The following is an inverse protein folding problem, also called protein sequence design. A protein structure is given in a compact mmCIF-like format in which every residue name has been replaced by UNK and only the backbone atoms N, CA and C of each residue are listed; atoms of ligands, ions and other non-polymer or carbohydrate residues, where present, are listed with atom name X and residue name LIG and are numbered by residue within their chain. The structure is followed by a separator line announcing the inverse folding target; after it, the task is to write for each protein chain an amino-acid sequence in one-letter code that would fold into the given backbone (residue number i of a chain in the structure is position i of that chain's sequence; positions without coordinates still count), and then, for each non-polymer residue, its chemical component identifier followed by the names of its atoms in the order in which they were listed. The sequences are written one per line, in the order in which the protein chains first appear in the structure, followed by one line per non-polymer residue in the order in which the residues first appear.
data_IF_210354540930
#
_entry.id   IF_210354540930
#
_cell.length_a   1.000
_cell.length_b   1.000
_cell.length_c   1.000
_cell.angle_alpha   90.00
_cell.angle_beta   90.00
_cell.angle_gamma   90.00
#
_symmetry.space_group_name_H-M   'P 1'
#
loop_
_entity.id
_entity.type
_entity.pdbx_description
1 polymer ?
#
# COMPACT_ATOMS: atom_id res chain seq x y z
N UNK A 1 14.62 2.39 20.11
CA UNK A 1 13.72 3.86 19.41
C UNK A 1 12.57 3.27 18.90
N UNK A 2 11.31 3.48 19.49
CA UNK A 2 10.11 2.83 19.62
C UNK A 2 9.63 3.69 18.51
N UNK A 3 10.25 3.87 17.32
CA UNK A 3 9.02 4.46 16.35
C UNK A 3 7.35 4.01 16.21
N UNK A 4 6.88 5.05 16.22
CA UNK A 4 5.47 5.06 16.12
C UNK A 4 5.02 4.87 14.60
N UNK A 5 4.40 3.91 14.56
CA UNK A 5 3.31 3.42 13.38
C UNK A 5 2.38 3.95 12.95
N UNK A 6 2.04 4.54 11.82
CA UNK A 6 0.59 5.11 11.46
C UNK A 6 0.40 4.48 10.34
N UNK A 7 -0.87 3.77 10.61
CA UNK A 7 -1.48 3.15 9.82
C UNK A 7 -2.09 4.18 8.52
N UNK A 8 -2.51 3.51 7.76
CA UNK A 8 -3.34 4.29 6.57
C UNK A 8 -4.25 3.16 6.06
N UNK A 9 -5.36 3.65 5.38
CA UNK A 9 -6.42 2.57 5.19
C UNK A 9 -6.85 2.76 3.37
N UNK A 10 -6.71 2.24 2.51
CA UNK A 10 -6.91 2.70 1.21
C UNK A 10 -8.43 1.55 1.14
N UNK A 11 -9.63 2.22 0.50
CA UNK A 11 -10.32 1.07 -0.50
C UNK A 11 -10.54 1.43 -2.21
N UNK A 12 -10.04 0.41 -2.56
CA UNK A 12 -9.83 0.53 -3.78
C UNK A 12 -10.47 -0.50 -4.30
N UNK A 13 -11.44 -0.39 -5.76
CA UNK A 13 -11.26 -1.48 -7.03
C UNK A 13 -9.79 -1.58 -7.84
N UNK A 14 -10.26 -2.59 -8.82
CA UNK A 14 -8.83 -2.81 -10.24
C UNK A 14 -8.96 -1.55 -10.98
N UNK A 15 -9.66 -0.93 -11.19
CA UNK A 15 -9.80 0.52 -12.08
C UNK A 15 -9.07 1.32 -11.16
N UNK A 16 -9.39 1.70 -9.98
CA UNK A 16 -8.38 3.00 -9.09
C UNK A 16 -7.36 2.30 -8.66
N UNK A 17 -6.60 1.11 -8.91
CA UNK A 17 -5.39 0.86 -8.67
C UNK A 17 -3.98 1.36 -8.92
N UNK A 18 -4.21 2.26 -10.11
CA UNK A 18 -3.21 2.87 -10.79
C UNK A 18 -3.16 4.56 -9.82
N UNK A 19 -4.39 4.85 -9.49
CA UNK A 19 -4.21 6.04 -8.78
C UNK A 19 -3.89 6.09 -7.27
N UNK A 20 -4.24 4.60 -6.64
CA UNK A 20 -3.18 4.05 -5.45
C UNK A 20 -2.19 4.14 -5.71
N UNK A 21 -1.34 3.70 -6.56
CA UNK A 21 -0.02 3.89 -6.95
C UNK A 21 0.76 4.91 -7.15
N UNK A 22 -0.26 6.20 -7.63
CA UNK A 22 0.37 7.76 -7.44
C UNK A 22 0.30 8.13 -6.24
N UNK A 23 -0.41 7.68 -4.94
CA UNK A 23 -1.27 8.51 -3.29
C UNK A 23 0.62 8.03 -3.00
N UNK A 24 0.57 6.43 -3.19
CA UNK A 24 1.51 5.98 -2.15
C UNK A 24 3.20 6.40 -2.75
N UNK A 25 3.40 6.71 -4.11
CA UNK A 25 4.54 7.31 -4.36
C UNK A 25 4.63 8.79 -3.82
N UNK A 26 3.56 9.72 -4.24
CA UNK A 26 3.81 10.97 -3.21
C UNK A 26 4.01 10.68 -1.66
N UNK A 27 3.34 9.51 -0.96
CA UNK A 27 3.55 9.61 0.58
C UNK A 27 5.13 9.02 0.83
N UNK A 28 5.86 8.19 0.17
CA UNK A 28 7.07 7.95 -0.17
C UNK A 28 7.84 9.37 -0.02
N UNK A 29 7.73 10.21 -0.78
CA UNK A 29 8.59 11.02 -1.27
C UNK A 29 8.43 12.31 -0.14
N UNK A 30 7.14 12.41 0.16
CA UNK A 30 6.81 13.65 1.38
C UNK A 30 6.18 13.29 2.81
N UNK A 31 6.46 12.11 2.70
CA UNK A 31 5.71 11.58 3.98
C UNK A 31 6.93 11.75 5.19
N UNK A 32 7.23 12.51 6.48
CA UNK A 32 7.84 12.08 7.57
C UNK A 32 9.09 11.24 7.69
N UNK A 33 10.01 11.38 8.07
CA UNK A 33 10.97 10.36 8.39
C UNK A 33 10.81 9.44 9.67
N UNK A 34 10.49 10.24 10.28
CA UNK A 34 10.19 10.18 11.83
C UNK A 34 9.31 8.96 12.12
N UNK A 35 8.42 8.71 11.45
CA UNK A 35 7.50 7.73 11.48
C UNK A 35 8.00 6.43 10.76
N UNK A 36 6.96 5.55 10.69
CA UNK A 36 6.71 4.30 9.60
C UNK A 36 5.33 4.37 9.46
N UNK A 37 4.78 3.46 8.67
CA UNK A 37 3.74 3.83 7.49
C UNK A 37 3.34 2.41 7.50
N UNK A 38 2.11 2.09 7.77
CA UNK A 38 1.07 0.94 7.37
C UNK A 38 0.63 1.07 6.69
N UNK A 39 0.49 0.87 5.22
CA UNK A 39 -0.71 0.77 4.12
C UNK A 39 -1.79 -0.39 4.19
N UNK A 40 -2.51 0.03 4.26
CA UNK A 40 -3.75 -1.39 4.50
C UNK A 40 -4.97 -1.12 3.58
N UNK A 41 -4.68 -2.07 2.32
CA UNK A 41 -5.61 -1.71 1.45
C UNK A 41 -6.69 -2.72 1.12
N UNK A 42 -8.16 -2.05 1.44
CA UNK A 42 -8.98 -3.28 0.98
C UNK A 42 -9.35 -3.07 -0.26
N UNK A 43 -9.59 -4.06 -0.94
CA UNK A 43 -10.42 -4.05 -2.27
C UNK A 43 -10.87 -5.08 -2.70
N UNK A 44 -11.81 -4.85 -3.86
CA UNK A 44 -12.40 -5.73 -4.55
C UNK A 44 -12.05 -6.13 -6.19
N UNK A 45 -11.54 -7.90 -6.50
CA UNK A 45 -11.14 -8.03 -7.65
C UNK A 45 -10.01 -7.30 -8.35
N UNK A 46 -8.45 -6.77 -7.02
CA UNK A 46 -7.76 -6.45 -8.04
C UNK A 46 -7.15 -7.64 -8.66
N UNK A 47 -6.58 -7.38 -9.99
CA UNK A 47 -5.85 -8.40 -10.36
C UNK A 47 -4.49 -8.61 -10.37
N UNK A 48 -3.67 -9.71 -10.50
CA UNK A 48 -2.62 -9.79 -9.97
C UNK A 48 -1.53 -8.93 -10.19
N UNK A 49 -1.79 -8.59 -12.10
CA UNK A 49 -1.07 -7.65 -12.95
C UNK A 49 -0.74 -6.38 -11.91
N UNK A 50 -1.76 -5.96 -10.91
CA UNK A 50 -2.37 -4.12 -10.65
C UNK A 50 -1.72 -4.74 -9.22
N UNK A 51 -1.56 -5.44 -8.57
CA UNK A 51 -1.12 -5.79 -7.37
C UNK A 51 0.35 -5.90 -7.32
N UNK A 52 0.99 -6.46 -8.51
CA UNK A 52 2.37 -6.29 -8.05
C UNK A 52 3.12 -5.23 -9.00
N UNK A 53 2.29 -4.30 -9.65
CA UNK A 53 2.58 -2.95 -10.05
C UNK A 53 2.57 -2.24 -8.09
N UNK A 54 1.57 -2.77 -7.56
CA UNK A 54 1.64 -1.48 -6.39
C UNK A 54 2.85 -2.00 -5.52
N UNK A 55 2.90 -3.47 -5.21
CA UNK A 55 4.35 -4.12 -4.49
C UNK A 55 5.46 -3.21 -4.61
N UNK A 56 5.73 -3.40 -6.57
CA UNK A 56 6.75 -3.61 -6.88
C UNK A 56 7.39 -1.41 -6.65
N UNK A 57 6.48 -0.72 -6.15
CA UNK A 57 6.73 0.61 -5.67
C UNK A 57 6.48 1.05 -4.67
N UNK A 58 5.71 -0.23 -3.09
CA UNK A 58 6.25 0.20 -2.10
C UNK A 58 7.99 -0.10 -1.54
N UNK A 59 8.73 0.27 -0.93
CA UNK A 59 9.64 0.52 -0.29
C UNK A 59 9.65 1.12 1.11
N UNK A 60 11.25 1.00 1.87
CA UNK A 60 11.51 1.49 2.94
C UNK A 60 10.24 1.15 3.94
N UNK A 61 10.09 2.76 4.62
CA UNK A 61 9.04 2.21 6.08
C UNK A 61 7.86 2.58 5.64
N UNK A 62 7.39 2.06 4.66
CA UNK A 62 5.91 1.90 4.11
C UNK A 62 5.75 -0.05 3.81
N UNK A 63 4.54 -0.56 4.57
CA UNK A 63 4.52 -2.06 4.46
C UNK A 63 3.15 -1.90 3.69
N UNK A 64 3.05 -2.61 2.96
CA UNK A 64 1.43 -3.10 2.12
C UNK A 64 0.92 -4.25 2.61
N UNK A 65 -0.10 -4.16 3.36
CA UNK A 65 -1.34 -5.33 3.42
C UNK A 65 -2.30 -5.06 2.74
N UNK A 66 -2.66 -6.46 2.14
CA UNK A 66 -3.76 -6.59 1.18
C UNK A 66 -4.83 -7.36 1.91
N UNK A 67 -5.44 -7.39 2.75
CA UNK A 67 -6.28 -8.37 3.37
C UNK A 67 -7.20 -9.23 2.64
N UNK A 68 -7.30 -10.48 2.27
CA UNK A 68 -8.31 -10.99 1.48
C UNK A 68 -7.81 -11.46 -0.30
N UNK A 69 -6.53 -11.26 -0.53
CA UNK A 69 -6.08 -11.65 -1.36
C UNK A 69 -6.05 -13.24 -1.27
N UNK A 70 -6.28 -14.28 -0.79
CA UNK A 70 -6.38 -15.77 0.02
C UNK A 70 -5.03 -16.08 -0.60
N UNK A 71 -4.02 -16.71 0.24
CA UNK A 71 -3.24 -17.97 -0.30
C UNK A 71 -3.77 -18.78 -1.28
N UNK A 72 -3.56 -18.40 -2.24
CA UNK A 72 -4.38 -19.51 -3.77
C UNK A 72 -2.54 -20.22 -3.41
N UNK A 73 -2.73 -21.49 -2.85
CA UNK A 73 -1.55 -22.71 -2.13
C UNK A 73 -1.33 -22.72 -3.77
#
# INVERSE_FOLDING_TARGET
MNQILIPVFFTIDNKYAPYLDCAIRSMIENASKEFEYKIIVLHQELTEENIHRIEKNVKDRVCLDLPGTGDVV
#
